data_IF_849435240362
#
_entry.id   IF_849435240362
#
_cell.length_a   1.000
_cell.length_b   1.000
_cell.length_c   1.000
_cell.angle_alpha   90.00
_cell.angle_beta   90.00
_cell.angle_gamma   90.00
#
_symmetry.space_group_name_H-M   'P 1'
#
loop_
_entity.id
_entity.type
_entity.pdbx_description
1 polymer ?
#
# COMPACT_ATOMS: atom_id res chain seq x y z
N UNK A 1 14.42 -5.40 -20.43
CA UNK A 1 15.00 -6.61 -19.05
C UNK A 1 13.51 -5.93 -18.01
N UNK A 2 13.11 -4.65 -17.12
CA UNK A 2 12.59 -4.42 -16.71
C UNK A 2 11.14 -5.76 -16.45
N UNK A 3 9.85 -5.02 -17.78
CA UNK A 3 9.36 -5.99 -18.26
C UNK A 3 9.00 -7.31 -18.21
N UNK A 4 9.66 -7.96 -18.44
CA UNK A 4 9.85 -9.49 -18.24
C UNK A 4 9.78 -9.77 -16.76
N UNK A 5 11.02 -9.05 -15.70
CA UNK A 5 10.77 -9.40 -14.85
C UNK A 5 9.37 -9.47 -13.94
N UNK A 6 8.66 -7.88 -14.28
CA UNK A 6 7.95 -7.38 -13.56
C UNK A 6 6.82 -8.23 -14.02
N UNK A 7 6.67 -8.82 -14.94
CA UNK A 7 5.58 -9.89 -15.59
C UNK A 7 5.78 -11.52 -14.52
N UNK A 8 6.64 -11.91 -14.34
CA UNK A 8 7.04 -12.76 -13.82
C UNK A 8 6.70 -12.82 -12.02
N UNK A 9 7.37 -11.29 -12.15
CA UNK A 9 7.37 -11.11 -10.49
C UNK A 9 5.58 -10.95 -10.00
N UNK A 10 4.49 -10.47 -11.11
CA UNK A 10 3.02 -10.29 -11.29
C UNK A 10 2.49 -11.88 -11.31
N UNK A 11 3.21 -12.90 -11.85
CA UNK A 11 2.26 -14.45 -12.31
C UNK A 11 2.99 -14.81 -10.36
N UNK A 12 3.67 -14.51 -10.11
CA UNK A 12 3.87 -15.15 -8.75
C UNK A 12 3.40 -14.98 -8.06
N UNK A 13 2.96 -13.55 -7.33
CA UNK A 13 2.34 -12.84 -6.58
C UNK A 13 0.95 -13.57 -7.03
N UNK A 14 -0.02 -13.11 -8.16
CA UNK A 14 -1.43 -13.86 -8.46
C UNK A 14 -1.82 -15.80 -7.75
N UNK A 15 -0.17 -16.12 -7.64
CA UNK A 15 -0.30 -17.65 -7.41
C UNK A 15 -0.63 -17.59 -5.82
N UNK A 16 -0.58 -16.42 -5.37
CA UNK A 16 -0.88 -16.58 -3.50
C UNK A 16 -2.44 -16.26 -3.38
N UNK A 17 -2.55 -16.76 -1.86
CA UNK A 17 -3.53 -16.19 -1.37
C UNK A 17 -3.88 -15.08 -1.19
N UNK A 18 -5.19 -14.47 -0.81
CA UNK A 18 -5.10 -13.19 -0.43
C UNK A 18 -4.30 -12.31 0.97
N UNK A 19 -4.53 -13.45 2.07
CA UNK A 19 -3.99 -13.05 3.51
C UNK A 19 -2.31 -13.05 2.95
N UNK A 20 -2.03 -13.86 1.98
CA UNK A 20 -0.38 -13.54 1.50
C UNK A 20 -0.06 -12.04 0.85
N UNK A 21 -0.84 -12.08 0.19
CA UNK A 21 -0.46 -10.99 -0.60
C UNK A 21 -0.88 -9.29 0.23
N UNK A 22 -1.51 -9.79 1.44
CA UNK A 22 -2.25 -8.69 2.11
C UNK A 22 -0.93 -8.63 3.17
N UNK A 23 -0.28 -9.64 3.60
CA UNK A 23 0.84 -9.28 4.32
C UNK A 23 1.70 -8.79 3.74
N UNK A 24 1.95 -8.93 2.23
CA UNK A 24 3.33 -8.48 1.47
C UNK A 24 3.09 -6.54 1.06
N UNK A 25 1.72 -6.73 0.82
CA UNK A 25 1.70 -5.36 0.88
C UNK A 25 1.78 -4.18 2.08
N UNK A 26 1.07 -4.80 3.50
CA UNK A 26 1.54 -4.82 4.45
C UNK A 26 2.86 -4.10 4.97
N UNK A 27 3.93 -5.13 4.77
CA UNK A 27 5.45 -5.02 5.01
C UNK A 27 6.11 -4.35 3.72
N UNK A 28 5.39 -4.03 2.57
CA UNK A 28 5.92 -3.17 1.76
C UNK A 28 6.17 -1.61 1.62
N UNK A 29 4.41 -1.63 2.43
CA UNK A 29 3.69 -0.26 2.95
C UNK A 29 4.76 0.43 3.82
N UNK A 30 5.25 -0.53 5.04
CA UNK A 30 5.94 -0.17 6.41
C UNK A 30 7.52 0.24 5.68
N UNK A 31 7.73 -0.39 4.88
CA UNK A 31 9.17 -0.82 4.14
C UNK A 31 9.35 0.46 3.45
N UNK A 32 7.91 0.98 2.29
CA UNK A 32 8.35 1.89 1.70
C UNK A 32 8.32 3.20 2.61
N UNK A 33 7.47 3.31 3.62
CA UNK A 33 7.65 4.41 4.35
C UNK A 33 8.54 5.39 4.80
N UNK A 34 9.34 4.12 5.76
CA UNK A 34 10.38 3.84 6.03
C UNK A 34 11.93 4.15 5.63
N UNK A 35 11.77 4.02 4.08
CA UNK A 35 12.85 4.26 2.99
C UNK A 35 12.66 5.43 2.56
N UNK A 36 11.55 5.88 2.06
CA UNK A 36 10.84 7.35 1.58
C UNK A 36 10.15 7.96 1.93
N UNK A 37 9.61 7.75 3.35
CA UNK A 37 8.93 9.06 3.97
C UNK A 37 7.49 8.40 3.58
N UNK A 38 6.27 8.73 4.66
CA UNK A 38 5.33 8.41 5.11
C UNK A 38 4.51 9.09 3.38
N UNK A 39 4.46 10.41 3.70
CA UNK A 39 3.42 11.12 2.51
C UNK A 39 3.62 10.57 0.92
N UNK A 40 4.85 10.02 0.99
CA UNK A 40 5.71 9.40 -0.81
C UNK A 40 4.53 8.12 -0.61
N UNK A 41 5.03 7.48 0.30
CA UNK A 41 4.39 5.94 0.48
C UNK A 41 2.99 6.15 0.35
N UNK A 42 2.02 6.54 1.17
CA UNK A 42 0.82 7.00 0.80
C UNK A 42 0.18 7.66 -0.38
N UNK A 43 1.01 8.51 -0.81
CA UNK A 43 0.82 8.93 -2.16
C UNK A 43 0.96 7.75 -3.21
N UNK A 44 2.02 7.26 -3.13
CA UNK A 44 2.33 5.88 -3.84
C UNK A 44 1.04 5.05 -4.10
N UNK A 45 0.46 4.53 -2.84
CA UNK A 45 -0.33 3.82 -2.49
C UNK A 45 -1.79 4.20 -3.22
N UNK A 46 -2.28 5.53 -3.08
CA UNK A 46 -3.40 6.66 -3.59
C UNK A 46 -3.29 6.26 -4.34
N UNK A 47 -1.82 6.49 -5.44
CA UNK A 47 -2.30 6.34 -7.04
C UNK A 47 -2.48 4.64 -7.70
N UNK A 48 -1.78 4.09 -7.17
CA UNK A 48 -1.94 2.54 -7.98
C UNK A 48 -3.57 1.97 -7.48
N UNK A 49 -4.40 2.33 -5.73
CA UNK A 49 -5.27 2.24 -5.69
C UNK A 49 -6.67 2.76 -6.21
N UNK A 50 -6.13 4.05 -7.06
CA UNK A 50 -7.15 4.74 -7.25
C UNK A 50 -7.98 5.71 -6.62
N UNK A 51 -6.82 6.03 -5.14
CA UNK A 51 -7.81 6.39 -4.20
C UNK A 51 -7.49 7.99 -3.68
N UNK A 52 -8.09 9.14 -3.75
CA UNK A 52 -7.52 10.31 -3.36
C UNK A 52 -7.75 10.50 -1.74
N UNK A 53 -7.16 11.12 -1.10
CA UNK A 53 -6.94 11.66 0.04
C UNK A 53 -8.23 11.45 1.32
N UNK A 54 -9.54 11.29 0.64
CA UNK A 54 -10.78 10.98 1.63
C UNK A 54 -10.76 9.69 1.36
N UNK A 55 -10.73 9.12 0.24
CA UNK A 55 -10.67 7.38 -0.03
C UNK A 55 -9.37 6.97 0.67
N UNK A 56 -8.20 7.14 1.20
CA UNK A 56 -7.26 6.77 2.07
C UNK A 56 -7.28 6.91 3.40
N UNK A 57 -8.23 7.83 3.61
CA UNK A 57 -8.79 8.55 4.95
C UNK A 57 -9.64 7.20 5.68
N UNK A 58 -11.02 7.31 4.37
CA UNK A 58 -11.54 5.99 4.58
C UNK A 58 -11.33 4.88 4.69
N UNK A 59 -10.62 4.42 3.73
CA UNK A 59 -9.82 2.61 3.67
C UNK A 59 -9.05 2.81 4.95
N UNK A 60 -8.00 3.27 5.75
CA UNK A 60 -7.92 3.58 7.03
C UNK A 60 -8.41 3.46 7.94
N UNK A 61 -9.29 4.20 8.05
CA UNK A 61 -10.72 3.80 9.12
C UNK A 61 -11.10 2.35 9.49
N UNK A 62 -11.71 2.35 7.83
CA UNK A 62 -12.71 0.78 7.99
C UNK A 62 -11.42 -0.24 8.20
N UNK A 63 -9.76 -0.90 7.85
CA UNK A 63 -9.26 -1.02 8.35
C UNK A 63 -8.74 -1.12 10.16
N UNK A 64 -9.41 -0.37 10.50
CA UNK A 64 -8.84 -0.28 12.37
C UNK A 64 -7.99 0.84 12.57
N UNK A 65 -7.90 1.47 11.50
CA UNK A 65 -6.58 3.04 11.66
C UNK A 65 -7.32 3.69 12.87
N UNK A 66 -6.43 4.31 13.73
CA UNK A 66 -7.37 5.28 14.62
C UNK A 66 -7.40 7.00 14.48
N UNK A 67 -8.97 7.69 14.51
CA UNK A 67 -9.42 8.67 13.75
C UNK A 67 -8.67 10.39 13.91
N UNK A 68 -7.96 9.71 14.77
CA UNK A 68 -6.75 11.31 15.49
C UNK A 68 -5.25 11.03 15.04
N UNK A 69 -5.14 10.11 14.23
CA UNK A 69 -3.71 9.69 13.99
C UNK A 69 -3.67 9.59 12.48
N UNK A 70 -4.93 9.90 11.47
CA UNK A 70 -4.78 10.84 10.03
C UNK A 70 -5.06 11.64 9.50
N UNK A 71 -4.36 12.17 9.04
CA UNK A 71 -4.77 13.83 8.93
C UNK A 71 -3.71 14.58 7.61
N UNK A 72 -3.84 15.38 7.11
CA UNK A 72 -2.92 16.02 6.81
C UNK A 72 -2.03 17.06 7.35
N UNK A 73 -0.65 16.57 6.84
CA UNK A 73 0.54 17.45 7.68
C UNK A 73 1.02 18.62 7.08
N UNK A 74 1.75 19.65 7.26
CA UNK A 74 2.10 21.18 7.21
C UNK A 74 2.63 21.25 6.57
N UNK A 75 2.99 20.10 5.48
CA UNK A 75 2.95 20.47 3.95
C UNK A 75 2.14 19.95 2.91
N UNK A 76 0.76 19.76 3.98
CA UNK A 76 -0.45 19.66 2.48
C UNK A 76 -0.91 18.45 2.95
N UNK A 77 0.04 17.64 3.12
CA UNK A 77 -0.02 15.55 2.50
C UNK A 77 -0.63 14.91 3.34
N UNK A 78 -0.66 13.64 3.02
CA UNK A 78 -1.61 12.80 3.84
C UNK A 78 -0.55 12.44 4.91
N UNK A 79 -1.07 12.40 5.69
CA UNK A 79 -0.17 11.44 6.99
C UNK A 79 -0.68 10.66 8.05
N UNK A 80 0.03 9.56 7.99
CA UNK A 80 -0.02 8.73 9.50
C UNK A 80 0.74 7.68 9.88
N UNK A 81 0.92 7.58 11.33
CA UNK A 81 1.65 6.36 11.70
C UNK A 81 2.30 5.62 11.01
N UNK A 82 3.75 5.22 10.38
CA UNK A 82 3.82 4.24 10.01
C UNK A 82 3.99 2.77 10.08
N UNK A 83 3.41 2.40 11.25
CA UNK A 83 3.05 1.42 11.75
C UNK A 83 1.67 0.75 11.72
N UNK A 84 0.75 1.76 11.61
CA UNK A 84 -0.48 1.76 11.19
C UNK A 84 -1.20 1.91 9.62
N UNK A 85 0.11 1.99 8.29
CA UNK A 85 0.13 2.04 7.17
C UNK A 85 -0.59 0.83 6.41
N UNK A 86 -0.50 -0.34 7.35
CA UNK A 86 -1.05 -1.66 7.28
C UNK A 86 -3.33 -1.43 7.38
N UNK A 87 -3.26 -0.94 8.00
CA UNK A 87 -4.65 -0.80 8.21
C UNK A 87 -5.35 -0.25 6.92
N UNK A 88 -5.01 0.61 6.23
CA UNK A 88 -5.26 0.75 4.97
C UNK A 88 -5.59 -0.36 4.08
N UNK A 89 -4.17 -1.26 4.03
CA UNK A 89 -4.35 -2.57 3.30
C UNK A 89 -5.92 -3.26 3.28
N UNK A 90 -5.76 -3.49 5.07
CA UNK A 90 -6.92 -4.22 5.49
C UNK A 90 -8.35 -3.83 5.39
N UNK A 91 -8.29 -2.33 5.32
CA UNK A 91 -9.56 -1.00 5.01
C UNK A 91 -9.97 -1.34 3.48
N UNK A 92 -9.43 -1.15 1.93
CA UNK A 92 -9.48 -1.32 0.94
C UNK A 92 -9.72 -3.09 0.82
N UNK A 93 -8.74 -3.79 1.65
CA UNK A 93 -9.77 -5.20 1.32
C UNK A 93 -11.29 -5.54 1.82
N UNK A 94 -11.54 -4.96 2.45
CA UNK A 94 -12.83 -5.09 3.01
C UNK A 94 -13.92 -3.89 2.73
N UNK A 95 -13.02 -3.48 1.41
CA UNK A 95 -13.84 -1.86 0.82
C UNK A 95 -14.36 -1.88 -0.54
N UNK A 96 -13.23 -2.55 -1.06
CA UNK A 96 -13.00 -2.62 -2.28
C UNK A 96 -13.19 -4.39 -3.51
N UNK A 97 -14.07 -4.45 -4.02
CA UNK A 97 -14.37 -5.27 -4.71
C UNK A 97 -13.16 -6.18 -5.81
N UNK A 98 -12.35 -4.87 -5.94
CA UNK A 98 -11.03 -4.95 -6.82
C UNK A 98 -9.87 -5.18 -5.66
N UNK A 99 -9.86 -5.16 -4.73
CA UNK A 99 -8.72 -5.07 -3.66
C UNK A 99 -7.65 -5.79 -3.78
N UNK A 100 -7.98 -7.33 -4.50
CA UNK A 100 -6.78 -8.20 -4.66
C UNK A 100 -6.03 -7.71 -5.96
N UNK A 101 -6.12 -6.86 -6.99
CA UNK A 101 -6.15 -6.83 -8.00
C UNK A 101 -4.97 -5.35 -7.80
N UNK A 102 -5.65 -4.62 -7.31
CA UNK A 102 -5.25 -3.16 -6.44
C UNK A 102 -3.88 -3.23 -5.81
N UNK A 103 -3.92 -4.20 -5.33
CA UNK A 103 -2.57 -4.68 -3.92
C UNK A 103 -1.65 -5.58 -4.73
N UNK A 104 -1.89 -6.50 -5.61
CA UNK A 104 -0.90 -7.52 -6.47
C UNK A 104 -0.51 -5.97 -7.84
N UNK A 105 -1.21 -4.85 -7.72
CA UNK A 105 -0.70 -3.81 -8.82
C UNK A 105 0.67 -2.97 -7.98
N UNK A 106 -0.01 -2.04 -6.63
CA UNK A 106 0.65 -1.90 -5.67
C UNK A 106 2.04 -2.57 -5.23
N UNK A 107 1.87 -4.20 -4.51
CA UNK A 107 3.83 -4.55 -5.26
C UNK A 107 4.17 -4.53 -6.37
N UNK A 108 3.55 -5.21 -7.76
CA UNK A 108 4.43 -4.99 -8.51
C UNK A 108 4.66 -3.28 -8.99
N UNK A 109 4.25 -2.79 -8.85
CA UNK A 109 4.88 -1.13 -9.19
C UNK A 109 6.02 -1.00 -8.56
N UNK A 110 5.92 -1.29 -6.84
CA UNK A 110 6.89 -0.87 -6.37
C UNK A 110 7.90 -1.57 -5.53
N UNK A 111 7.73 -3.08 -6.44
CA UNK A 111 8.79 -3.95 -6.27
C UNK A 111 10.42 -3.39 -5.85
N UNK A 112 10.87 -2.72 -6.17
CA UNK A 112 12.35 -2.22 -6.27
C UNK A 112 12.43 -1.70 -4.90
N UNK A 113 11.13 -1.30 -4.23
CA UNK A 113 11.71 -0.86 -2.66
C UNK A 113 11.70 -2.38 -1.74
N UNK A 114 11.09 -3.30 -2.06
CA UNK A 114 11.34 -4.62 -1.20
C UNK A 114 13.10 -5.11 -1.79
N UNK A 115 13.53 -5.28 -3.02
CA UNK A 115 14.50 -5.80 -3.97
C UNK A 115 15.88 -5.18 -3.27
N UNK A 116 16.35 -4.50 -2.45
CA UNK A 116 17.33 -3.85 -1.53
C UNK A 116 18.52 -4.86 -0.94
N UNK A 117 19.05 -5.83 -1.78
CA UNK A 117 19.83 -6.01 -0.95
C UNK A 117 21.09 -5.14 -0.49
N UNK A 118 21.74 -5.07 0.98
CA UNK A 118 22.42 -3.87 1.45
C UNK A 118 24.10 -3.66 0.74
#
# INVERSE_FOLDING_TARGET
>A
MSATIDREYRTMVEAQSDEQIDDWAADLFIDFAKRKGVGTAVAAFCAVCGLDARGFQRVFLVGGGPDHVVGIDTAGELAAPIFELPRAVAGLRRTDPLARRKLIDFLVAERQVMSYTP
#
